data_IF_846216312830
#
_entry.id   IF_846216312830
#
_cell.length_a   1.000
_cell.length_b   1.000
_cell.length_c   1.000
_cell.angle_alpha   90.00
_cell.angle_beta   90.00
_cell.angle_gamma   90.00
#
_symmetry.space_group_name_H-M   'P 1'
#
loop_
_entity.id
_entity.type
_entity.pdbx_description
1 polymer ?
#
# COMPACT_ATOMS: atom_id res chain seq x y z
N UNK A 1 16.83 0.25 1.92
CA UNK A 1 15.71 0.99 2.01
C UNK A 1 14.69 0.49 2.93
N UNK A 2 13.62 1.33 3.25
CA UNK A 2 12.70 0.72 4.67
C UNK A 2 11.61 1.33 4.17
N UNK A 3 10.62 0.52 4.08
CA UNK A 3 9.35 0.59 4.04
C UNK A 3 8.95 0.10 5.20
N UNK A 4 7.62 0.91 5.46
CA UNK A 4 7.04 0.50 6.89
C UNK A 4 5.73 0.72 6.67
N UNK A 5 5.29 -0.64 6.47
CA UNK A 5 3.77 -0.96 6.41
C UNK A 5 3.00 -1.47 7.77
N UNK A 6 1.45 -1.13 7.64
CA UNK A 6 0.91 -1.25 8.79
C UNK A 6 -0.35 -1.70 8.67
N UNK A 7 -0.92 -2.75 9.13
CA UNK A 7 -2.63 -3.52 8.88
C UNK A 7 -3.50 -3.61 10.16
N UNK A 8 -4.45 -2.34 10.25
CA UNK A 8 -5.19 -2.30 11.66
C UNK A 8 -6.57 -2.94 11.88
N UNK A 9 -6.72 -3.65 12.83
CA UNK A 9 -8.25 -4.05 12.83
C UNK A 9 -9.12 -5.82 12.02
N UNK A 10 -7.88 -6.34 11.78
CA UNK A 10 -8.35 -7.46 11.07
C UNK A 10 -8.90 -8.55 11.73
N UNK A 11 -9.62 -9.38 11.40
CA UNK A 11 -10.58 -10.73 11.66
C UNK A 11 -8.95 -11.47 12.03
N UNK A 12 -8.64 -12.48 12.84
CA UNK A 12 -8.23 -12.96 13.35
C UNK A 12 -7.28 -13.65 12.83
N UNK A 13 -5.53 -14.36 13.13
CA UNK A 13 -4.83 -14.78 13.24
C UNK A 13 -3.76 -14.75 12.26
N UNK A 14 -3.46 -13.56 11.95
CA UNK A 14 -1.95 -12.66 11.32
C UNK A 14 -2.19 -11.40 11.61
N UNK A 15 -2.29 -11.06 13.04
CA UNK A 15 -1.44 -9.64 12.99
C UNK A 15 -0.12 -9.27 12.68
N UNK A 16 -0.05 -8.73 11.35
CA UNK A 16 1.22 -8.21 11.03
C UNK A 16 1.00 -6.82 12.08
N UNK A 17 1.17 -7.10 12.88
CA UNK A 17 1.33 -5.21 13.98
C UNK A 17 3.27 -5.41 13.79
N UNK A 18 3.44 -5.43 13.15
CA UNK A 18 4.94 -5.29 12.88
C UNK A 18 5.55 -4.17 11.59
N UNK A 19 6.04 -3.49 11.68
CA UNK A 19 6.96 -2.99 10.90
C UNK A 19 8.03 -3.67 9.68
N UNK A 20 6.99 -3.95 8.85
CA UNK A 20 7.59 -4.97 7.62
C UNK A 20 8.95 -4.42 6.96
N UNK A 21 9.82 -4.54 7.58
CA UNK A 21 10.77 -4.13 6.39
C UNK A 21 10.70 -5.03 5.04
N UNK A 22 10.70 -4.40 4.22
CA UNK A 22 10.36 -4.54 2.54
C UNK A 22 12.05 -3.82 2.11
N UNK A 23 12.43 -4.99 0.95
CA UNK A 23 13.63 -4.83 0.98
C UNK A 23 13.64 -4.25 -1.04
N UNK A 24 14.44 -3.52 -1.32
CA UNK A 24 14.15 -2.84 -2.40
C UNK A 24 14.24 -4.07 -3.89
N UNK A 25 13.11 -4.29 -4.55
CA UNK A 25 12.51 -5.06 -5.25
C UNK A 25 12.35 -6.26 -4.35
N UNK A 26 11.92 -6.57 -3.55
CA UNK A 26 11.30 -7.28 -2.74
C UNK A 26 9.51 -7.10 -3.03
N UNK A 27 8.69 -7.72 -3.16
CA UNK A 27 7.09 -7.96 -3.43
C UNK A 27 6.44 -7.72 -2.39
N UNK A 28 5.77 -6.34 -1.91
CA UNK A 28 5.34 -6.45 -0.93
C UNK A 28 3.66 -6.35 -0.99
N UNK A 29 3.11 -7.29 -0.20
CA UNK A 29 1.54 -7.71 -0.16
C UNK A 29 0.81 -7.82 1.22
N UNK A 30 -0.37 -6.74 1.09
CA UNK A 30 -0.67 -6.46 2.16
C UNK A 30 -2.26 -6.72 1.93
N UNK A 31 -2.78 -7.86 2.78
CA UNK A 31 -4.29 -7.91 2.36
C UNK A 31 -4.99 -7.92 4.04
N UNK A 32 -6.74 -7.75 4.27
CA UNK A 32 -7.02 -7.70 5.04
C UNK A 32 -8.70 -7.50 4.50
N UNK A 33 -9.21 -8.43 5.68
CA UNK A 33 -10.96 -8.23 5.25
C UNK A 33 -11.54 -6.98 5.87
N UNK A 34 -11.06 -7.02 7.09
CA UNK A 34 -11.28 -5.71 7.97
C UNK A 34 -10.30 -4.75 8.53
N UNK A 35 -10.20 -3.33 7.98
CA UNK A 35 -9.12 -2.58 8.53
C UNK A 35 -8.34 -1.61 7.45
N UNK A 36 -7.66 -0.83 8.44
CA UNK A 36 -7.13 0.27 7.18
C UNK A 36 -5.50 -0.76 7.38
N UNK A 37 -5.88 -0.10 5.89
CA UNK A 37 -4.26 -0.76 5.72
C UNK A 37 -3.11 0.71 5.57
N UNK A 38 -2.37 0.80 5.84
CA UNK A 38 -1.56 1.94 5.73
C UNK A 38 0.55 1.89 5.09
N UNK A 39 0.81 2.38 4.51
CA UNK A 39 2.20 2.16 4.40
C UNK A 39 2.60 3.13 4.42
N UNK A 40 4.29 3.48 4.96
CA UNK A 40 5.23 4.75 4.15
C UNK A 40 6.03 4.42 3.40
N UNK A 41 6.55 4.92 2.00
CA UNK A 41 7.51 4.74 1.46
C UNK A 41 8.38 5.93 1.08
N UNK A 42 9.55 5.75 0.58
CA UNK A 42 10.42 7.26 0.94
C UNK A 42 9.79 7.71 -0.32
N UNK A 43 10.03 9.04 -1.13
CA UNK A 43 9.67 9.70 -2.14
C UNK A 43 10.24 9.40 -3.42
N UNK A 44 11.57 8.51 -3.12
CA UNK A 44 12.74 7.88 -4.07
C UNK A 44 12.37 6.62 -4.54
N UNK A 45 11.22 5.70 -4.05
CA UNK A 45 11.17 4.61 -4.09
C UNK A 45 10.50 4.53 -5.71
N UNK A 46 11.25 3.50 -6.64
CA UNK A 46 10.77 2.89 -7.54
C UNK A 46 10.30 1.82 -7.51
N UNK A 47 8.19 1.58 -7.45
CA UNK A 47 7.52 1.16 -7.59
C UNK A 47 6.29 0.57 -7.86
N UNK A 48 5.88 -0.21 -8.50
CA UNK A 48 4.41 -0.32 -9.32
C UNK A 48 3.26 -0.74 -8.00
N UNK A 49 2.42 0.07 -8.14
CA UNK A 49 1.21 0.19 -7.00
C UNK A 49 -0.21 -0.34 -7.79
N UNK A 50 -0.66 -1.51 -7.25
CA UNK A 50 -1.92 -1.96 -6.88
C UNK A 50 -2.43 -1.82 -5.75
N UNK A 51 -3.75 -1.33 -5.66
CA UNK A 51 -3.99 -1.36 -4.32
C UNK A 51 -5.96 -0.66 -4.95
N UNK A 52 -6.97 -2.30 -4.12
CA UNK A 52 -8.10 -1.73 -4.33
C UNK A 52 -8.93 -2.42 -2.89
N UNK A 53 -10.18 -1.63 -2.91
CA UNK A 53 -10.95 -1.53 -1.42
C UNK A 53 -12.00 -1.69 -1.81
N UNK A 54 -13.14 -2.62 -1.32
CA UNK A 54 -14.45 -3.08 -1.37
C UNK A 54 -15.31 -1.88 -1.02
N UNK A 55 -15.12 -1.36 0.41
CA UNK A 55 -16.04 -0.35 1.26
C UNK A 55 -14.56 0.75 1.82
N UNK A 56 -14.23 1.36 1.34
CA UNK A 56 -13.37 2.15 1.79
C UNK A 56 -12.96 3.42 0.80
N UNK A 57 -12.23 3.97 0.86
CA UNK A 57 -11.26 4.90 -0.18
C UNK A 57 -9.75 4.82 -0.06
N UNK A 58 -9.10 5.56 -1.34
CA UNK A 58 -7.91 5.34 -1.10
C UNK A 58 -7.28 6.72 -1.63
N UNK A 59 -6.22 6.38 -0.92
CA UNK A 59 -5.81 8.06 -0.33
C UNK A 59 -4.03 7.76 -0.54
N UNK A 60 -3.40 8.85 -1.59
CA UNK A 60 -1.97 8.56 -1.84
C UNK A 60 -1.01 10.39 -1.52
N UNK A 61 -0.12 10.99 -1.45
CA UNK A 61 0.42 11.64 -0.88
C UNK A 61 2.01 12.14 -2.16
N UNK A 62 2.12 10.62 -2.91
CA UNK A 62 3.20 10.62 -3.56
C UNK A 62 2.83 10.46 -4.98
N UNK A 63 3.48 11.32 -5.93
CA UNK A 63 3.72 11.43 -7.38
C UNK A 63 3.57 10.49 -8.12
N UNK A 64 2.19 9.45 -7.77
CA UNK A 64 2.30 8.40 -8.27
C UNK A 64 1.96 8.51 -9.69
N UNK A 65 2.65 8.07 -11.29
CA UNK A 65 2.10 8.20 -12.41
C UNK A 65 0.88 7.12 -12.65
N UNK A 66 0.16 7.28 -12.26
CA UNK A 66 -1.38 6.65 -12.51
C UNK A 66 -2.12 6.27 -13.90
N UNK A 67 -2.01 5.20 -14.20
CA UNK A 67 -2.70 4.29 -14.82
C UNK A 67 -4.30 4.51 -14.65
N UNK A 68 -4.41 3.90 -13.47
CA UNK A 68 -5.86 4.13 -12.90
C UNK A 68 -6.14 4.29 -11.74
N UNK A 69 -6.61 5.87 -11.48
CA UNK A 69 -7.23 6.26 -10.20
C UNK A 69 -8.78 6.20 -9.91
N UNK A 70 -9.42 5.72 -9.38
CA UNK A 70 -10.71 6.06 -8.13
C UNK A 70 -10.81 5.71 -6.87
N UNK A 71 -11.66 5.90 -6.65
CA UNK A 71 -12.19 6.09 -5.09
C UNK A 71 -11.57 4.78 -4.46
N UNK A 72 -11.76 3.96 -4.96
CA UNK A 72 -11.52 2.56 -4.46
C UNK A 72 -10.39 1.50 -5.11
N UNK A 73 -10.17 1.97 -6.01
CA UNK A 73 -8.95 1.23 -7.07
C UNK A 73 -7.65 2.51 -7.45
N UNK A 74 -6.90 1.71 -7.06
CA UNK A 74 -5.06 2.76 -7.81
C UNK A 74 -4.57 1.51 -8.70
N UNK A 75 -4.17 1.99 -9.66
CA UNK A 75 -2.66 1.56 -10.11
C UNK A 75 -2.03 2.71 -11.20
N UNK A 76 -1.08 2.13 -10.75
CA UNK A 76 -0.03 3.28 -11.10
C UNK A 76 1.85 3.08 -10.72
N UNK A 77 2.33 3.56 -11.08
CA UNK A 77 3.97 3.57 -10.82
C UNK A 77 4.82 4.93 -10.18
N UNK A 78 5.85 4.25 -9.69
CA UNK A 78 6.27 5.64 -9.05
C UNK A 78 8.10 5.30 -9.55
N UNK A 79 8.48 6.21 -10.53
CA UNK A 79 9.80 5.95 -10.99
C UNK A 79 10.38 4.69 -11.72
N UNK A 80 9.41 3.99 -12.76
CA UNK A 80 9.58 3.51 -13.33
C UNK A 80 9.14 1.67 -12.78
N UNK A 81 9.02 1.74 -11.56
CA UNK A 81 7.90 0.44 -11.26
C UNK A 81 8.49 -0.44 -10.80
N UNK A 82 9.91 -0.56 -10.19
CA UNK A 82 10.73 -1.96 -10.08
C UNK A 82 10.48 -2.89 -8.97
N UNK A 83 9.44 -2.46 -8.10
CA UNK A 83 8.97 -3.34 -6.66
C UNK A 83 7.47 -3.50 -6.73
N UNK A 84 6.98 -4.37 -6.74
CA UNK A 84 5.44 -4.41 -6.86
C UNK A 84 5.29 -4.63 -5.47
N UNK A 85 3.89 -3.69 -5.37
CA UNK A 85 3.27 -3.47 -3.98
C UNK A 85 1.66 -3.83 -4.32
N UNK A 86 1.00 -4.36 -3.87
CA UNK A 86 0.19 -5.21 -4.02
C UNK A 86 -0.90 -4.28 -2.15
N UNK A 87 -1.94 -3.90 -2.26
CA UNK A 87 -2.57 -3.56 -0.98
C UNK A 87 -4.09 -3.98 -1.45
N UNK A 88 -4.88 -4.83 -0.64
CA UNK A 88 -6.09 -5.24 -0.81
C UNK A 88 -6.83 -5.22 0.44
N UNK A 89 -8.07 -4.78 0.41
CA UNK A 89 -8.71 -4.47 1.99
C UNK A 89 -10.46 -4.36 1.40
N UNK A 90 -11.51 -5.49 2.10
CA UNK A 90 -12.57 -5.35 1.90
C UNK A 90 -13.36 -4.26 2.54
N UNK A 91 -12.84 -3.90 3.42
CA UNK A 91 -13.54 -3.14 4.62
C UNK A 91 -13.04 -2.41 4.98
N UNK A 92 -12.32 -1.26 4.39
CA UNK A 92 -11.39 0.17 4.78
C UNK A 92 -10.57 0.32 4.34
N UNK A 93 -10.21 1.76 4.99
CA UNK A 93 -9.38 2.48 3.66
C UNK A 93 -7.61 2.28 3.65
N UNK A 94 -7.28 2.59 2.55
CA UNK A 94 -5.44 2.27 2.39
C UNK A 94 -5.36 3.91 1.51
N UNK A 95 -3.84 4.11 2.62
CA UNK A 95 -3.29 5.20 2.90
C UNK A 95 -1.90 4.46 2.09
N UNK A 96 -1.31 5.67 1.84
CA UNK A 96 0.10 5.76 0.92
C UNK A 96 0.37 7.17 1.00
N UNK A 97 1.63 6.45 2.36
CA UNK A 97 1.96 7.92 2.13
C UNK A 97 3.74 8.22 2.08
N UNK A 98 3.72 9.50 2.15
CA UNK A 98 5.16 9.92 1.58
C UNK A 98 6.42 9.37 3.26
N UNK A 99 7.31 9.23 3.28
CA UNK A 99 8.41 8.99 4.54
C UNK A 99 8.78 10.37 4.15
N UNK A 100 9.26 11.28 5.10
CA UNK A 100 9.88 12.46 5.14
C UNK A 100 11.46 12.14 6.05
#
# INVERSE_FOLDING_TARGET
MRINAYVAGGDERRHLRGLTRVTKGAPLRLETTNGRIEIEVPRDLAASIEAGTTNGSISTDLPIETTHFKRNSLRGSIIGGDTPISLHTTNGPIAIKTRT
#
